data_IF_083182292483
#
_entry.id   IF_083182292483
#
_cell.length_a   1.000
_cell.length_b   1.000
_cell.length_c   1.000
_cell.angle_alpha   90.00
_cell.angle_beta   90.00
_cell.angle_gamma   90.00
#
_symmetry.space_group_name_H-M   'P 1'
#
loop_
_entity.id
_entity.type
_entity.pdbx_description
1 polymer ?
#
# COMPACT_ATOMS: atom_id res chain seq x y z
N UNK A 1 23.72 21.07 6.67
CA UNK A 1 22.20 20.53 7.56
C UNK A 1 22.65 21.27 9.02
N UNK A 2 21.07 22.24 8.92
CA UNK A 2 20.08 22.38 9.73
C UNK A 2 20.26 21.96 11.18
N UNK A 3 20.89 22.30 12.18
CA UNK A 3 21.00 21.82 13.15
C UNK A 3 19.70 22.21 13.93
N UNK A 4 18.52 23.30 13.41
CA UNK A 4 17.67 23.44 14.18
C UNK A 4 16.30 22.50 13.54
N UNK A 5 16.73 21.89 12.14
CA UNK A 5 15.75 20.62 11.90
C UNK A 5 16.05 19.15 12.87
N UNK A 6 17.14 19.17 13.49
CA UNK A 6 17.40 17.92 14.24
C UNK A 6 16.52 18.56 15.83
N UNK A 7 16.86 19.65 16.48
CA UNK A 7 15.96 20.10 17.41
C UNK A 7 14.39 19.78 17.35
N UNK A 8 13.92 20.32 16.36
CA UNK A 8 12.14 19.94 16.42
C UNK A 8 11.78 18.73 16.20
N UNK A 9 12.97 17.83 15.89
CA UNK A 9 12.31 16.44 15.89
C UNK A 9 12.14 15.31 16.86
N UNK A 10 12.80 16.12 18.48
CA UNK A 10 12.98 15.09 19.53
C UNK A 10 11.24 15.47 20.32
N UNK A 11 10.48 14.40 20.13
CA UNK A 11 9.00 13.67 20.61
C UNK A 11 10.13 13.21 22.11
N UNK A 12 9.36 13.64 23.21
CA UNK A 12 9.92 12.81 24.20
C UNK A 12 9.20 12.23 24.77
N UNK A 13 9.17 11.13 24.95
CA UNK A 13 8.60 9.93 25.71
C UNK A 13 9.30 9.75 26.97
N UNK A 14 9.09 9.92 27.81
CA UNK A 14 9.88 9.24 28.88
C UNK A 14 11.07 9.55 28.86
N UNK A 15 12.13 8.47 29.41
CA UNK A 15 13.35 8.73 29.34
C UNK A 15 14.19 8.57 28.17
N UNK A 16 13.54 8.12 26.95
CA UNK A 16 13.65 7.70 25.91
C UNK A 16 13.79 9.24 24.36
N UNK A 17 14.66 9.40 24.04
CA UNK A 17 14.44 10.31 22.70
C UNK A 17 14.55 9.42 21.52
N UNK A 18 13.05 9.97 21.07
CA UNK A 18 12.71 9.53 19.64
C UNK A 18 13.03 10.45 18.37
N UNK A 19 13.72 10.25 17.58
CA UNK A 19 14.07 11.06 16.83
C UNK A 19 13.23 10.31 15.14
N UNK A 20 12.29 11.30 14.99
CA UNK A 20 11.56 10.17 13.70
C UNK A 20 12.13 11.11 12.33
N UNK A 21 12.74 10.68 11.81
CA UNK A 21 13.38 11.12 10.75
C UNK A 21 12.73 10.65 9.30
N UNK A 22 12.26 11.60 8.78
CA UNK A 22 11.16 11.77 7.80
C UNK A 22 10.02 11.97 7.42
N UNK A 23 9.35 13.12 9.19
CA UNK A 23 8.02 14.05 9.16
C UNK A 23 8.58 15.21 8.85
N UNK A 24 9.57 15.91 8.21
CA UNK A 24 9.37 16.94 8.08
C UNK A 24 8.21 17.40 6.69
N UNK A 25 6.98 17.30 7.31
CA UNK A 25 5.57 17.40 6.30
C UNK A 25 5.73 19.15 6.08
N UNK A 26 6.55 19.37 5.51
CA UNK A 26 6.25 21.25 5.09
C UNK A 26 4.95 21.09 4.64
N UNK A 27 4.19 21.65 5.53
CA UNK A 27 2.55 22.19 4.73
C UNK A 27 2.30 23.09 3.59
N UNK A 28 3.68 24.04 3.82
CA UNK A 28 3.42 25.21 2.90
C UNK A 28 4.73 24.58 1.27
N UNK A 29 4.86 23.34 1.12
CA UNK A 29 5.04 22.83 0.13
C UNK A 29 4.03 22.45 -0.86
N UNK A 30 3.49 22.96 -2.16
CA UNK A 30 2.67 22.62 -2.74
C UNK A 30 2.90 20.80 -3.41
N UNK A 31 1.96 19.75 -3.21
CA UNK A 31 2.46 18.72 -4.01
C UNK A 31 2.62 18.40 -5.42
N UNK A 32 3.73 18.19 -5.54
CA UNK A 32 4.52 17.83 -6.84
C UNK A 32 3.09 16.89 -8.05
N UNK A 33 3.43 16.79 -9.03
CA UNK A 33 2.58 15.93 -9.64
C UNK A 33 2.87 14.46 -9.68
N UNK A 34 4.04 14.63 -9.25
CA UNK A 34 4.51 12.71 -8.71
C UNK A 34 4.09 12.28 -7.24
N UNK A 35 4.18 13.09 -6.85
CA UNK A 35 3.25 13.02 -5.11
C UNK A 35 1.65 12.97 -5.88
N UNK A 36 1.42 13.38 -6.11
CA UNK A 36 -0.27 13.14 -6.42
C UNK A 36 -0.10 12.13 -7.11
N UNK A 37 0.05 11.68 -7.81
CA UNK A 37 0.21 10.30 -8.63
C UNK A 37 0.21 9.01 -7.37
N UNK A 38 1.33 8.86 -7.10
CA UNK A 38 1.58 8.12 -5.90
C UNK A 38 0.37 8.05 -5.44
N UNK A 39 0.22 8.95 -4.08
CA UNK A 39 -0.97 9.03 -3.20
C UNK A 39 -2.53 8.64 -4.01
N UNK A 40 -2.87 9.19 -5.34
CA UNK A 40 -4.00 8.55 -6.17
C UNK A 40 -3.81 6.71 -6.16
N UNK A 41 -2.61 6.24 -6.20
CA UNK A 41 -2.19 4.60 -6.47
C UNK A 41 -2.74 4.31 -5.33
N UNK A 42 -2.23 4.77 -4.01
CA UNK A 42 -2.07 3.77 -2.81
C UNK A 42 -3.76 3.86 -2.46
N UNK A 43 -4.39 5.97 -2.75
CA UNK A 43 -5.89 5.11 -1.98
C UNK A 43 -7.16 4.16 -2.82
N UNK A 44 -6.31 4.59 -4.54
CA UNK A 44 -7.37 3.55 -5.42
C UNK A 44 -6.95 1.80 -5.12
N UNK A 45 -5.90 1.83 -4.97
CA UNK A 45 -5.17 0.25 -4.07
C UNK A 45 -5.99 0.10 -2.95
N UNK A 46 -5.89 0.92 -1.64
CA UNK A 46 -6.52 1.07 -0.08
C UNK A 46 -8.01 0.44 -0.79
N UNK A 47 -8.90 1.23 -1.57
CA UNK A 47 -10.44 1.30 -2.13
C UNK A 47 -10.80 -0.13 -2.56
N UNK A 48 -10.09 -0.39 -3.40
CA UNK A 48 -10.06 -1.98 -4.35
C UNK A 48 -10.06 -3.70 -3.29
N UNK A 49 -8.95 -3.17 -2.59
CA UNK A 49 -8.53 -4.01 -1.32
C UNK A 49 -10.29 -4.52 -0.38
N UNK A 50 -10.48 -2.94 0.37
CA UNK A 50 -11.52 -2.89 1.15
C UNK A 50 -13.21 -3.50 0.26
N UNK A 51 -13.18 -3.10 -1.16
CA UNK A 51 -14.12 -3.64 -1.50
C UNK A 51 -13.88 -4.62 -1.77
N UNK A 52 -13.31 -5.81 -2.17
CA UNK A 52 -12.43 -6.66 -2.68
C UNK A 52 -13.26 -7.64 -1.30
N UNK A 53 -12.68 -6.89 -0.32
CA UNK A 53 -12.57 -7.88 1.32
C UNK A 53 -14.61 -7.97 1.47
N UNK A 54 -15.03 -6.76 1.54
CA UNK A 54 -16.61 -6.55 1.60
C UNK A 54 -16.77 -7.77 0.53
N UNK A 55 -17.03 -7.99 -0.71
CA UNK A 55 -17.63 -8.51 -1.55
C UNK A 55 -17.48 -10.51 -1.13
N UNK A 56 -16.52 -10.41 -0.04
CA UNK A 56 -16.06 -12.16 0.26
C UNK A 56 -17.20 -11.75 0.90
N UNK A 57 -17.29 -11.07 2.20
CA UNK A 57 -17.43 -10.91 3.43
C UNK A 57 -19.12 -10.77 3.55
N UNK A 58 -19.60 -10.47 2.52
CA UNK A 58 -21.18 -10.22 2.32
C UNK A 58 -21.45 -11.96 1.35
N UNK A 59 -20.80 -12.39 1.13
CA UNK A 59 -20.74 -13.71 0.48
C UNK A 59 -21.47 -13.21 -1.16
N UNK A 60 -20.93 -12.19 -1.66
CA UNK A 60 -21.74 -12.00 -3.07
C UNK A 60 -20.45 -12.13 -4.27
N UNK A 61 -19.31 -12.58 -3.76
CA UNK A 61 -18.29 -13.19 -4.60
C UNK A 61 -17.36 -14.33 -3.51
N UNK A 62 -16.80 -15.05 -4.62
CA UNK A 62 -16.28 -16.35 -4.00
C UNK A 62 -14.50 -16.00 -3.60
N UNK A 63 -13.83 -16.27 -2.65
CA UNK A 63 -12.42 -16.19 -2.72
C UNK A 63 -11.92 -16.35 -3.79
N UNK A 64 -11.83 -17.60 -4.19
CA UNK A 64 -11.58 -18.34 -5.88
C UNK A 64 -11.83 -17.27 -7.16
N UNK A 65 -13.47 -16.38 -7.23
CA UNK A 65 -13.86 -15.82 -8.17
C UNK A 65 -12.68 -14.73 -8.95
N UNK A 66 -12.83 -14.71 -10.41
CA UNK A 66 -12.13 -13.96 -11.09
C UNK A 66 -12.80 -12.33 -10.83
N UNK A 67 -13.34 -11.90 -10.29
CA UNK A 67 -13.52 -10.68 -10.05
C UNK A 67 -12.88 -10.54 -8.71
N UNK A 68 -13.12 -11.33 -7.65
CA UNK A 68 -12.11 -10.86 -6.22
C UNK A 68 -10.81 -10.81 -6.69
N UNK A 69 -9.73 -11.71 -7.17
CA UNK A 69 -8.43 -11.92 -7.67
C UNK A 69 -8.13 -11.24 -8.77
N UNK A 70 -8.79 -10.64 -9.42
CA UNK A 70 -8.47 -9.63 -10.15
C UNK A 70 -8.51 -8.27 -9.58
N UNK A 71 -9.35 -8.35 -8.49
CA UNK A 71 -9.25 -6.95 -7.80
C UNK A 71 -7.81 -6.65 -7.05
N UNK A 72 -7.99 -7.87 -6.28
CA UNK A 72 -6.91 -8.27 -5.42
C UNK A 72 -5.50 -7.86 -6.42
N UNK A 73 -5.35 -8.56 -7.65
CA UNK A 73 -3.47 -8.22 -8.60
C UNK A 73 -3.89 -6.80 -8.10
N UNK A 74 -4.98 -6.01 -8.76
CA UNK A 74 -4.91 -4.81 -9.49
C UNK A 74 -4.80 -4.05 -7.90
N UNK A 75 -4.96 -3.75 -7.16
CA UNK A 75 -5.19 -3.18 -5.78
C UNK A 75 -3.47 -3.71 -4.80
N UNK A 76 -2.52 -4.93 -5.20
CA UNK A 76 -1.77 -5.10 -4.04
C UNK A 76 -0.70 -4.18 -5.76
N UNK A 77 -0.88 -4.38 -6.80
CA UNK A 77 0.01 -4.01 -7.95
C UNK A 77 0.18 -2.26 -7.39
N UNK A 78 -0.65 -1.21 -7.28
CA UNK A 78 -1.06 -0.15 -7.23
C UNK A 78 0.09 0.09 -5.51
N UNK A 79 -0.70 -0.64 -4.84
CA UNK A 79 0.16 -0.49 -3.13
C UNK A 79 1.29 -0.98 -3.49
N UNK A 80 2.25 -2.27 -4.06
CA UNK A 80 3.29 -2.21 -4.23
C UNK A 80 3.90 -1.00 -4.34
N UNK A 81 3.88 -0.43 -6.02
CA UNK A 81 3.96 1.03 -6.17
C UNK A 81 4.19 1.80 -5.25
N UNK A 82 2.94 2.42 -4.73
CA UNK A 82 2.64 3.16 -3.30
C UNK A 82 3.82 3.29 -2.60
N UNK A 83 3.36 1.80 -1.64
CA UNK A 83 4.70 1.38 -0.52
C UNK A 83 6.13 1.55 -1.00
N UNK A 84 6.39 1.05 -2.16
CA UNK A 84 7.96 0.79 -2.35
C UNK A 84 8.46 2.87 -2.51
N UNK A 85 7.36 3.82 -3.29
CA UNK A 85 7.64 4.94 -3.53
C UNK A 85 7.59 5.45 -2.01
N UNK A 86 6.45 5.08 -1.14
CA UNK A 86 6.93 5.73 0.36
C UNK A 86 8.66 5.08 1.49
N UNK A 87 9.14 4.30 0.45
CA UNK A 87 10.19 3.58 1.23
C UNK A 87 9.86 2.18 2.30
N UNK A 88 8.40 2.12 1.84
CA UNK A 88 8.11 0.89 3.33
C UNK A 88 8.08 -0.41 2.80
N UNK A 89 9.66 -1.06 2.38
CA UNK A 89 9.73 -2.22 2.00
C UNK A 89 9.27 -3.75 2.77
N UNK A 90 9.12 -3.77 3.84
CA UNK A 90 8.30 -4.49 4.26
C UNK A 90 6.72 -4.36 3.44
N UNK A 91 6.12 -3.45 3.90
CA UNK A 91 4.39 -3.45 3.33
C UNK A 91 5.01 -3.58 1.46
N UNK A 92 6.04 -3.26 1.28
CA UNK A 92 5.81 -3.60 -0.29
C UNK A 92 5.86 -4.99 -0.78
N UNK A 93 6.67 -5.35 0.38
CA UNK A 93 6.99 -7.35 0.07
C UNK A 93 6.00 -8.26 0.30
N UNK A 94 5.04 -7.44 1.68
CA UNK A 94 3.60 -8.06 1.81
C UNK A 94 3.03 -7.99 0.57
N UNK A 95 2.94 -6.84 -0.34
CA UNK A 95 1.75 -6.71 -1.02
C UNK A 95 2.25 -7.30 -2.57
N UNK A 96 3.38 -7.77 -2.44
CA UNK A 96 3.78 -8.63 -3.59
C UNK A 96 3.74 -9.98 -3.67
N UNK A 97 3.63 -10.27 -2.05
CA UNK A 97 3.34 -11.65 -1.76
C UNK A 97 1.71 -11.89 -2.41
N UNK A 98 1.14 -10.90 -1.91
CA UNK A 98 -0.54 -11.03 -2.24
C UNK A 98 -1.26 -11.27 -3.60
N UNK A 99 -0.07 -10.29 -4.72
CA UNK A 99 -0.23 -10.27 -5.77
C UNK A 99 0.64 -11.70 -6.27
N UNK A 100 1.55 -11.80 -5.93
CA UNK A 100 1.60 -13.75 -6.28
C UNK A 100 0.74 -14.93 -6.03
N UNK A 101 0.17 -14.51 -4.65
CA UNK A 101 -0.96 -15.73 -4.32
C UNK A 101 -2.12 -15.55 -5.39
N UNK A 102 -2.45 -14.44 -5.60
CA UNK A 102 -3.62 -13.56 -6.73
C UNK A 102 -3.67 -14.36 -7.93
N UNK A 103 -2.10 -14.00 -8.73
CA UNK A 103 -1.56 -14.84 -10.07
C UNK A 103 -1.76 -15.98 -9.85
N UNK A 104 -1.21 -16.61 -8.91
CA UNK A 104 -1.32 -18.37 -8.33
C UNK A 104 -2.44 -19.13 -8.73
N UNK A 105 -3.25 -18.64 -8.26
CA UNK A 105 -4.96 -18.29 -7.81
C UNK A 105 -5.44 -18.88 -9.52
N UNK A 106 -5.19 -17.80 -10.09
CA UNK A 106 -5.95 -17.60 -11.52
C UNK A 106 -5.38 -17.93 -12.19
N UNK A 107 -3.96 -18.23 -12.38
CA UNK A 107 -3.41 -19.19 -13.26
C UNK A 107 -3.59 -21.06 -13.01
N UNK A 108 -3.98 -21.38 -11.83
CA UNK A 108 -4.49 -22.57 -11.60
C UNK A 108 -5.94 -22.77 -12.07
N UNK A 109 -6.64 -21.81 -12.01
CA UNK A 109 -8.15 -21.36 -12.49
C UNK A 109 -8.28 -21.90 -14.00
N UNK A 110 -7.38 -20.95 -14.60
CA UNK A 110 -7.15 -21.07 -15.98
C UNK A 110 -6.88 -22.45 -16.76
N UNK A 111 -5.58 -23.11 -16.01
CA UNK A 111 -5.30 -24.22 -16.74
C UNK A 111 -6.00 -25.70 -16.36
N UNK A 112 -6.99 -25.34 -15.33
CA UNK A 112 -8.06 -26.28 -15.30
C UNK A 112 -9.59 -26.29 -16.25
N UNK A 113 -9.93 -24.83 -16.69
CA UNK A 113 -10.42 -24.95 -17.30
C UNK A 113 -10.45 -25.07 -19.02
N UNK A 114 -8.77 -25.29 -19.14
CA UNK A 114 -8.50 -26.21 -20.40
C UNK A 114 -8.11 -27.06 -20.21
#
# INVERSE_FOLDING_TARGET
MNSHAFQNCLLKIGKYKFCYRGAEYNEKKPMTNHQLLINILGWTGSVLFLLAYALVSLKKAGGDSLLYQGMNIVAGAFLVIYTFALGAYATTGLNAVWVAIGLFTLGRKWFKRN
#
